data_IF_464027219982
#
_entry.id   IF_464027219982
#
_cell.length_a   1.000
_cell.length_b   1.000
_cell.length_c   1.000
_cell.angle_alpha   90.00
_cell.angle_beta   90.00
_cell.angle_gamma   90.00
#
_symmetry.space_group_name_H-M   'P 1'
#
loop_
_entity.id
_entity.type
_entity.pdbx_description
1 polymer ?
#
# COMPACT_ATOMS: atom_id res chain seq x y z
N UNK A 1 -49.62 9.46 33.94
CA UNK A 1 -49.50 9.98 32.99
C UNK A 1 -47.98 10.76 33.12
N UNK A 2 -47.07 10.13 32.18
CA UNK A 2 -45.57 10.63 31.75
C UNK A 2 -45.88 11.43 30.35
N UNK A 3 -44.88 12.32 30.81
CA UNK A 3 -45.17 13.55 29.90
C UNK A 3 -43.83 13.35 29.28
N UNK A 4 -43.26 13.54 27.66
CA UNK A 4 -42.37 13.33 27.46
C UNK A 4 -42.32 14.28 26.35
N UNK A 5 -41.33 15.23 26.34
CA UNK A 5 -40.66 16.15 25.20
C UNK A 5 -39.59 15.52 24.76
N UNK A 6 -39.59 15.47 23.65
CA UNK A 6 -38.47 14.33 22.68
C UNK A 6 -38.02 15.80 21.73
N UNK A 7 -36.89 16.09 21.72
CA UNK A 7 -36.27 16.69 20.81
C UNK A 7 -35.40 16.27 19.05
N UNK A 8 -36.41 15.81 18.26
CA UNK A 8 -35.63 15.26 16.93
C UNK A 8 -35.00 16.37 16.37
N UNK A 9 -34.23 15.91 15.87
CA UNK A 9 -33.15 16.20 14.53
C UNK A 9 -33.07 15.45 13.94
N UNK A 10 -33.27 15.82 12.11
CA UNK A 10 -33.12 15.03 11.48
C UNK A 10 -32.35 15.80 9.81
N UNK A 11 -32.21 15.06 9.11
CA UNK A 11 -31.85 15.68 7.40
C UNK A 11 -32.99 15.85 6.36
N UNK A 12 -33.24 16.75 5.88
CA UNK A 12 -33.72 16.30 4.31
C UNK A 12 -33.06 16.60 3.56
N UNK A 13 -32.95 15.50 2.46
CA UNK A 13 -31.82 15.84 1.30
C UNK A 13 -32.44 15.45 0.01
N UNK A 14 -31.96 16.41 -0.96
CA UNK A 14 -31.84 16.26 -2.47
C UNK A 14 -30.58 15.97 -3.18
N UNK A 15 -30.30 17.32 -3.32
CA UNK A 15 -28.72 17.55 -3.73
C UNK A 15 -27.82 18.23 -2.41
N UNK A 16 -28.37 19.07 -1.61
CA UNK A 16 -28.23 19.29 -0.60
C UNK A 16 -29.06 19.09 0.98
N UNK A 17 -28.44 18.37 2.21
CA UNK A 17 -28.93 18.19 3.13
C UNK A 17 -29.25 19.37 4.05
N UNK A 18 -30.36 19.30 4.79
CA UNK A 18 -30.66 20.48 5.52
C UNK A 18 -30.84 19.92 6.86
N UNK A 19 -30.25 20.53 8.16
CA UNK A 19 -30.41 19.67 9.27
C UNK A 19 -31.59 20.78 9.74
N UNK A 20 -32.59 20.09 10.21
CA UNK A 20 -33.86 20.60 11.17
C UNK A 20 -34.42 19.73 12.38
N UNK A 21 -34.54 20.64 13.29
CA UNK A 21 -34.99 20.15 14.12
C UNK A 21 -36.42 20.51 15.12
N UNK A 22 -36.90 19.43 15.54
CA UNK A 22 -38.55 19.73 15.92
C UNK A 22 -38.70 19.12 17.33
N UNK A 23 -39.75 19.76 18.27
CA UNK A 23 -39.50 19.31 19.53
C UNK A 23 -41.21 18.89 19.33
N UNK A 24 -41.28 17.50 19.36
CA UNK A 24 -42.60 16.64 19.76
C UNK A 24 -42.58 16.58 21.46
N UNK A 25 -43.44 16.76 21.55
CA UNK A 25 -44.75 16.73 23.01
C UNK A 25 -45.63 15.68 23.21
N UNK A 26 -45.53 14.84 24.05
CA UNK A 26 -46.40 14.28 24.26
C UNK A 26 -46.71 13.44 25.41
N UNK A 27 -48.02 12.85 26.10
CA UNK A 27 -48.30 12.22 26.61
C UNK A 27 -48.42 10.50 27.25
N UNK A 28 -48.15 9.87 27.54
CA UNK A 28 -47.78 8.98 27.91
C UNK A 28 -48.39 8.38 28.97
N UNK A 29 -49.69 7.61 28.78
CA UNK A 29 -50.74 6.90 29.73
C UNK A 29 -49.59 6.24 30.37
N UNK A 30 -49.80 6.23 32.10
CA UNK A 30 -48.74 5.08 32.92
C UNK A 30 -49.48 3.70 33.63
N UNK A 31 -49.13 2.59 32.90
CA UNK A 31 -49.82 2.01 33.48
C UNK A 31 -49.57 0.68 32.83
N UNK A 32 -50.49 -0.69 32.79
CA UNK A 32 -49.97 -1.98 31.99
C UNK A 32 -50.49 -1.25 30.42
N UNK A 33 -49.63 -1.78 29.53
CA UNK A 33 -49.98 -2.19 28.11
C UNK A 33 -51.23 -2.26 27.62
N UNK A 34 -52.09 -1.29 27.09
CA UNK A 34 -53.37 -1.79 26.13
C UNK A 34 -53.25 -1.23 24.83
N UNK A 35 -54.02 -1.72 23.77
CA UNK A 35 -54.34 -1.46 23.01
C UNK A 35 -54.88 -0.09 22.63
N UNK A 36 -54.29 0.78 21.83
CA UNK A 36 -54.54 2.11 21.65
C UNK A 36 -54.98 2.18 20.16
N UNK A 37 -55.92 3.25 19.69
CA UNK A 37 -55.69 3.54 18.23
C UNK A 37 -54.74 3.36 17.37
N UNK A 38 -53.48 3.44 17.87
CA UNK A 38 -52.51 3.87 17.30
C UNK A 38 -51.64 2.28 17.42
N UNK A 39 -52.05 1.45 17.91
CA UNK A 39 -51.25 0.15 18.19
C UNK A 39 -51.05 -0.67 16.58
N UNK A 40 -52.29 -0.56 16.00
CA UNK A 40 -52.68 -1.18 14.37
C UNK A 40 -51.25 -0.53 13.76
N UNK A 41 -51.19 1.00 13.72
CA UNK A 41 -49.82 1.48 12.67
C UNK A 41 -49.02 1.32 13.27
N UNK A 42 -48.19 1.29 14.71
CA UNK A 42 -47.23 0.69 15.70
C UNK A 42 -46.67 -0.21 14.49
N UNK A 43 -47.97 -1.52 14.59
CA UNK A 43 -47.26 -2.53 14.32
C UNK A 43 -47.45 -2.85 12.78
N UNK A 44 -47.72 -2.00 12.38
CA UNK A 44 -47.48 -1.73 9.99
C UNK A 44 -46.10 -1.25 10.33
N UNK A 45 -45.12 -0.20 10.89
CA UNK A 45 -44.05 0.28 11.11
C UNK A 45 -43.11 -0.44 11.35
N UNK A 46 -43.37 -1.20 12.66
CA UNK A 46 -42.39 -2.49 13.22
C UNK A 46 -42.19 -3.85 12.41
N UNK A 47 -43.12 -3.85 11.35
CA UNK A 47 -43.33 -4.78 10.55
C UNK A 47 -42.10 -4.70 9.29
N UNK A 48 -41.93 -3.86 9.32
CA UNK A 48 -40.90 -2.98 8.06
C UNK A 48 -39.67 -2.48 8.70
N UNK A 49 -39.65 -2.99 10.18
CA UNK A 49 -38.02 -2.51 10.73
C UNK A 49 -36.81 -4.30 10.14
N UNK A 50 -36.46 -4.13 9.75
CA UNK A 50 -35.46 -5.88 9.50
C UNK A 50 -34.86 -6.11 11.22
N UNK A 51 -35.33 -7.61 10.84
CA UNK A 51 -35.07 -8.16 11.58
C UNK A 51 -34.44 -9.58 11.33
N UNK A 52 -33.60 -10.44 12.47
CA UNK A 52 -32.40 -10.89 12.71
C UNK A 52 -32.88 -12.85 11.75
N UNK A 53 -31.58 -13.27 11.61
CA UNK A 53 -31.67 -14.48 10.32
C UNK A 53 -33.30 -15.11 10.39
N UNK A 54 -33.69 -15.29 12.16
CA UNK A 54 -34.73 -16.31 12.46
C UNK A 54 -35.91 -16.10 11.23
N UNK A 55 -36.28 -14.82 10.95
CA UNK A 55 -37.65 -14.57 10.58
C UNK A 55 -37.79 -14.00 9.48
N UNK A 56 -36.79 -14.73 8.16
CA UNK A 56 -36.42 -14.77 7.16
C UNK A 56 -35.86 -16.00 6.44
N UNK A 57 -35.83 -15.85 5.02
CA UNK A 57 -35.50 -16.80 4.07
C UNK A 57 -34.52 -16.68 3.66
N UNK A 58 -33.52 -15.25 4.02
CA UNK A 58 -32.54 -14.84 3.21
C UNK A 58 -31.60 -15.01 4.03
N UNK A 59 -30.40 -15.75 3.87
CA UNK A 59 -29.49 -15.82 4.93
C UNK A 59 -28.27 -15.15 4.17
N UNK A 60 -27.20 -14.37 4.85
CA UNK A 60 -26.07 -14.07 4.66
C UNK A 60 -24.41 -15.37 4.19
N UNK A 61 -24.03 -15.52 3.32
CA UNK A 61 -23.83 -16.91 2.85
C UNK A 61 -22.20 -16.81 3.25
N UNK A 62 -21.59 -15.68 3.07
CA UNK A 62 -20.31 -15.39 3.22
C UNK A 62 -20.14 -14.25 2.94
N UNK A 63 -19.13 -13.37 3.84
CA UNK A 63 -18.35 -12.12 3.29
C UNK A 63 -17.21 -12.05 3.60
N UNK A 64 -16.34 -11.62 2.28
CA UNK A 64 -15.13 -11.35 2.02
C UNK A 64 -14.53 -10.38 1.36
N UNK A 65 -13.21 -10.08 2.08
CA UNK A 65 -12.74 -8.61 1.77
C UNK A 65 -11.49 -9.32 0.68
N UNK A 66 -11.56 -8.68 -0.61
CA UNK A 66 -10.49 -8.97 -1.26
C UNK A 66 -9.40 -7.62 -0.96
N UNK A 67 -8.42 -8.08 -0.53
CA UNK A 67 -7.15 -6.81 -0.42
C UNK A 67 -6.88 -6.75 -1.43
N UNK A 68 -6.93 -7.23 -2.94
CA UNK A 68 -6.31 -6.65 -4.17
C UNK A 68 -5.75 -4.73 -4.19
N UNK A 69 -5.86 -4.26 -5.39
CA UNK A 69 -5.52 -3.26 -5.97
C UNK A 69 -7.01 -2.53 -6.12
N UNK A 70 -8.03 -3.12 -6.03
CA UNK A 70 -9.64 -2.39 -6.52
C UNK A 70 -9.79 -2.27 -5.03
N UNK A 71 -9.67 -3.04 -3.62
CA UNK A 71 -10.05 -3.03 -2.38
C UNK A 71 -11.59 -3.11 -2.63
N UNK A 72 -11.80 -4.74 -2.74
CA UNK A 72 -13.65 -5.11 -2.91
C UNK A 72 -14.20 -5.65 -1.43
N UNK A 73 -15.21 -6.01 -1.04
CA UNK A 73 -15.81 -6.42 -0.19
C UNK A 73 -17.02 -6.95 -1.03
N UNK A 74 -17.59 -8.43 -1.01
CA UNK A 74 -18.44 -8.84 -1.56
C UNK A 74 -19.27 -9.96 -0.32
N UNK A 75 -20.28 -9.56 -0.85
CA UNK A 75 -21.46 -10.34 -0.27
C UNK A 75 -21.97 -11.53 -0.78
N UNK A 76 -22.17 -12.64 -0.33
CA UNK A 76 -23.28 -13.57 -0.95
C UNK A 76 -24.34 -13.94 -0.19
N UNK A 77 -25.57 -13.60 -0.74
CA UNK A 77 -26.71 -13.74 0.21
C UNK A 77 -27.48 -15.24 -1.02
N UNK A 78 -27.87 -16.08 0.16
CA UNK A 78 -28.57 -17.07 -0.21
C UNK A 78 -30.13 -16.94 -0.22
N UNK A 79 -31.22 -17.54 -0.45
CA UNK A 79 -32.80 -17.23 -0.30
C UNK A 79 -33.69 -18.96 -0.93
N UNK A 80 -34.12 -19.16 0.06
CA UNK A 80 -34.90 -20.00 -0.57
C UNK A 80 -35.89 -19.96 -1.68
N UNK A 81 -36.65 -18.73 -1.49
CA UNK A 81 -37.08 -17.97 -2.42
C UNK A 81 -36.37 -17.05 -3.17
N UNK A 82 -37.05 -16.98 -4.81
CA UNK A 82 -36.44 -16.00 -5.72
C UNK A 82 -36.55 -14.51 -5.34
N UNK A 83 -35.28 -14.20 -4.97
CA UNK A 83 -35.01 -12.83 -5.55
C UNK A 83 -35.39 -12.23 -6.36
N UNK A 84 -36.25 -10.60 -6.06
CA UNK A 84 -36.86 -10.09 -7.06
C UNK A 84 -36.20 -8.86 -7.21
N UNK A 85 -35.95 -8.12 -6.21
CA UNK A 85 -34.74 -6.82 -6.50
C UNK A 85 -34.24 -6.57 -4.50
N UNK A 86 -33.26 -7.40 -4.92
CA UNK A 86 -32.46 -7.41 -3.83
C UNK A 86 -31.02 -6.22 -4.09
N UNK A 87 -31.23 -5.42 -2.44
CA UNK A 87 -30.23 -4.45 -2.49
C UNK A 87 -29.50 -4.64 -0.55
N UNK A 88 -28.36 -4.20 -0.91
CA UNK A 88 -27.79 -4.15 0.45
C UNK A 88 -27.03 -2.95 1.01
N UNK A 89 -27.74 -2.84 2.23
CA UNK A 89 -26.63 -1.45 2.86
C UNK A 89 -25.56 -2.10 3.87
N UNK A 90 -24.57 -1.25 4.03
CA UNK A 90 -23.56 -1.59 5.22
C UNK A 90 -23.25 -0.54 6.45
N UNK A 91 -23.09 -0.97 7.30
CA UNK A 91 -22.94 0.43 8.02
C UNK A 91 -21.58 -0.12 9.22
N UNK A 92 -20.51 0.68 8.78
CA UNK A 92 -19.04 0.45 9.64
C UNK A 92 -19.03 0.33 11.29
N UNK A 93 -18.41 0.01 11.67
CA UNK A 93 -18.16 0.68 13.40
C UNK A 93 -17.68 2.02 13.35
N UNK A 94 -16.84 2.76 12.32
CA UNK A 94 -16.10 3.71 12.44
C UNK A 94 -17.38 4.82 11.06
N UNK A 95 -16.93 5.65 11.00
CA UNK A 95 -17.33 6.44 10.23
C UNK A 95 -17.24 6.67 8.67
N UNK A 96 -16.94 5.16 7.83
CA UNK A 96 -16.98 4.94 6.77
C UNK A 96 -17.71 4.40 5.87
N UNK A 97 -18.10 5.79 4.94
CA UNK A 97 -18.96 5.48 3.47
C UNK A 97 -18.32 4.06 2.45
N UNK A 98 -19.30 3.28 2.22
CA UNK A 98 -19.03 2.57 0.71
C UNK A 98 -20.04 3.01 -0.10
N UNK A 99 -19.03 3.12 -1.45
CA UNK A 99 -20.54 3.12 -2.36
C UNK A 99 -21.53 2.62 -2.74
N UNK A 100 -22.33 2.75 -3.39
CA UNK A 100 -23.65 2.15 -3.87
C UNK A 100 -22.70 0.50 -4.33
N UNK A 101 -23.18 -0.63 -3.88
CA UNK A 101 -22.90 -2.21 -4.57
C UNK A 101 -22.97 -2.33 -6.23
N UNK A 102 -22.46 -2.52 -6.71
CA UNK A 102 -23.21 -3.35 -7.98
C UNK A 102 -23.61 -4.95 -7.59
N UNK A 103 -25.01 -4.82 -7.46
CA UNK A 103 -25.56 -6.07 -7.56
C UNK A 103 -25.55 -7.09 -8.74
N UNK A 104 -25.59 -8.20 -8.13
CA UNK A 104 -25.15 -9.09 -9.72
C UNK A 104 -26.12 -10.39 -9.09
N UNK A 105 -27.01 -11.42 -9.96
CA UNK A 105 -27.86 -12.31 -9.54
C UNK A 105 -26.54 -13.76 -10.45
N UNK A 106 -26.04 -14.19 -9.45
CA UNK A 106 -25.38 -15.50 -10.07
C UNK A 106 -26.58 -16.26 -10.79
N UNK A 107 -27.91 -16.50 -9.89
CA UNK A 107 -29.15 -17.51 -9.92
C UNK A 107 -30.26 -16.94 -9.40
N UNK A 108 -31.37 -17.34 -9.25
CA UNK A 108 -32.61 -16.87 -9.04
C UNK A 108 -32.89 -17.00 -7.18
N UNK A 109 -31.54 -17.54 -6.85
CA UNK A 109 -31.61 -17.96 -5.35
C UNK A 109 -30.36 -17.71 -5.05
N UNK A 110 -29.37 -16.76 -5.55
CA UNK A 110 -28.20 -16.55 -5.14
C UNK A 110 -27.58 -15.21 -5.64
N UNK A 111 -27.72 -14.29 -4.40
CA UNK A 111 -27.30 -12.56 -5.00
C UNK A 111 -25.71 -12.52 -4.76
N UNK A 112 -25.02 -11.78 -5.21
CA UNK A 112 -23.63 -11.42 -5.09
C UNK A 112 -23.53 -9.79 -5.09
N UNK A 113 -22.77 -9.01 -3.99
CA UNK A 113 -23.27 -7.70 -3.76
C UNK A 113 -21.26 -7.31 -3.83
N UNK A 114 -21.24 -6.63 -4.81
CA UNK A 114 -19.68 -6.14 -4.71
C UNK A 114 -19.43 -4.34 -4.38
N UNK A 115 -18.95 -4.24 -3.44
CA UNK A 115 -18.66 -2.71 -2.85
C UNK A 115 -17.10 -2.57 -3.59
N UNK A 116 -16.98 -1.09 -3.92
CA UNK A 116 -15.69 -0.59 -4.68
C UNK A 116 -15.35 -0.50 -3.27
N UNK A 117 -14.44 -0.31 -2.42
CA UNK A 117 -14.16 0.45 -1.15
C UNK A 117 -12.44 1.11 -1.54
N UNK A 118 -12.47 2.99 -1.27
CA UNK A 118 -11.28 3.31 -1.22
C UNK A 118 -10.17 3.22 -1.19
N UNK A 119 -9.11 3.96 -1.87
CA UNK A 119 -7.74 2.59 -1.14
C UNK A 119 -7.57 3.24 -0.39
N UNK A 120 -7.88 4.34 1.10
CA UNK A 120 -7.74 4.02 1.99
C UNK A 120 -7.98 3.24 3.08
N UNK A 121 -8.48 2.25 2.21
CA UNK A 121 -9.16 1.07 2.89
C UNK A 121 -8.64 0.09 2.69
N UNK A 122 -7.60 -0.33 4.20
CA UNK A 122 -6.28 -0.74 4.10
C UNK A 122 -6.59 -2.45 4.97
N UNK A 123 -7.64 -2.11 6.44
CA UNK A 123 -7.61 -3.17 6.81
C UNK A 123 -9.41 -3.34 7.21
N UNK A 124 -9.73 -4.50 7.00
CA UNK A 124 -11.17 -4.84 7.50
C UNK A 124 -11.71 -4.53 8.94
N UNK A 125 -10.84 -5.38 9.50
CA UNK A 125 -10.94 -5.42 10.96
C UNK A 125 -11.04 -4.44 12.00
N UNK A 126 -10.32 -2.98 11.61
CA UNK A 126 -10.25 -2.33 12.06
C UNK A 126 -12.05 -1.33 11.65
N UNK A 127 -12.53 -1.84 10.83
CA UNK A 127 -14.06 -1.41 10.78
C UNK A 127 -15.17 -2.02 11.42
N UNK A 128 -14.57 -3.38 12.11
CA UNK A 128 -15.80 -4.62 12.26
C UNK A 128 -16.23 -3.81 13.87
N UNK A 129 -17.50 -4.42 14.21
CA UNK A 129 -18.40 -4.93 13.24
C UNK A 129 -19.18 -4.41 12.44
N UNK A 130 -19.47 -4.99 11.50
CA UNK A 130 -20.07 -4.84 9.96
C UNK A 130 -21.13 -4.84 10.38
N UNK A 131 -22.46 -4.25 10.16
CA UNK A 131 -23.83 -4.03 10.02
C UNK A 131 -24.24 -4.36 8.47
N UNK A 132 -24.91 -5.73 8.37
CA UNK A 132 -25.18 -5.89 6.85
C UNK A 132 -26.62 -5.91 7.15
N UNK A 133 -27.45 -5.25 6.34
CA UNK A 133 -28.83 -4.55 6.09
C UNK A 133 -29.30 -5.28 4.59
N UNK A 134 -29.54 -6.22 4.36
CA UNK A 134 -30.33 -7.19 3.18
C UNK A 134 -31.76 -6.83 2.82
N UNK A 135 -32.36 -6.15 1.79
CA UNK A 135 -33.42 -5.80 1.49
C UNK A 135 -33.50 -6.45 0.47
N UNK A 136 -35.41 -7.32 0.02
CA UNK A 136 -35.30 -7.93 -0.90
C UNK A 136 -37.33 -7.29 -0.93
N UNK A 137 -37.52 -6.41 -1.84
CA UNK A 137 -38.59 -5.97 -2.00
C UNK A 137 -39.57 -5.41 -0.19
N UNK A 138 -40.06 -6.62 0.25
CA UNK A 138 -40.80 -6.00 1.19
C UNK A 138 -40.27 -7.70 2.67
N UNK A 139 -39.06 -8.23 2.13
CA UNK A 139 -38.22 -9.10 2.96
C UNK A 139 -36.76 -7.82 3.54
N UNK A 140 -36.52 -8.27 4.28
CA UNK A 140 -35.54 -7.54 4.94
C UNK A 140 -34.76 -8.30 6.28
N UNK A 141 -33.23 -8.33 6.21
CA UNK A 141 -32.60 -8.84 6.91
C UNK A 141 -31.55 -8.17 7.45
N UNK A 142 -31.61 -8.12 8.81
CA UNK A 142 -29.79 -7.52 9.57
C UNK A 142 -29.09 -8.39 10.42
N UNK A 143 -28.17 -8.38 9.59
CA UNK A 143 -27.24 -9.49 10.62
C UNK A 143 -26.22 -8.37 10.91
N UNK A 144 -25.08 -8.97 11.97
CA UNK A 144 -23.98 -8.15 12.90
C UNK A 144 -22.96 -9.60 12.28
N UNK A 145 -22.03 -8.90 11.74
CA UNK A 145 -20.80 -9.46 11.23
C UNK A 145 -19.65 -9.31 12.01
N UNK A 146 -18.55 -9.83 12.79
CA UNK A 146 -17.88 -9.88 13.14
C UNK A 146 -16.00 -10.37 12.99
N UNK A 147 -16.66 -10.60 11.85
CA UNK A 147 -15.41 -11.85 11.20
C UNK A 147 -15.76 -11.31 9.66
N UNK A 148 -14.79 -11.03 8.82
CA UNK A 148 -14.62 -10.70 7.38
C UNK A 148 -13.60 -11.61 6.64
N UNK A 149 -13.66 -12.94 6.12
CA UNK A 149 -12.42 -13.57 5.40
C UNK A 149 -11.42 -12.78 4.59
N UNK A 150 -10.39 -12.39 4.83
CA UNK A 150 -9.80 -11.75 3.90
C UNK A 150 -8.70 -12.09 3.31
N UNK A 151 -8.98 -11.98 2.08
CA UNK A 151 -8.52 -13.02 0.81
C UNK A 151 -7.19 -11.83 0.18
N UNK A 152 -5.94 -11.97 0.11
CA UNK A 152 -5.03 -11.20 -0.21
C UNK A 152 -4.93 -11.88 -1.90
N UNK A 153 -5.04 -11.47 -2.12
CA UNK A 153 -4.62 -11.67 -3.82
C UNK A 153 -3.30 -10.81 -4.41
N UNK A 154 -1.98 -11.77 -3.80
CA UNK A 154 -1.10 -11.79 -4.42
C UNK A 154 -0.92 -12.08 -5.42
N UNK A 155 0.01 -11.54 -6.62
CA UNK A 155 -0.15 -12.25 -7.64
C UNK A 155 0.19 -13.32 -7.87
N UNK A 156 -0.44 -14.50 -7.99
CA UNK A 156 -0.33 -16.24 -8.41
C UNK A 156 1.15 -16.48 -8.83
N UNK A 157 2.09 -17.48 -8.20
CA UNK A 157 3.33 -17.81 -8.52
C UNK A 157 4.00 -16.97 -9.65
N UNK A 158 5.02 -16.00 -9.35
CA UNK A 158 5.86 -15.23 -9.53
C UNK A 158 6.65 -16.14 -9.74
N UNK A 159 7.04 -16.91 -11.09
CA UNK A 159 7.88 -17.61 -11.35
C UNK A 159 9.50 -17.49 -10.89
N UNK A 160 10.21 -17.79 -10.27
CA UNK A 160 11.50 -17.78 -9.98
C UNK A 160 12.40 -17.16 -11.18
N UNK A 161 12.10 -17.87 -12.40
CA UNK A 161 12.70 -17.66 -13.73
C UNK A 161 12.10 -16.18 -14.26
N UNK A 162 11.40 -15.81 -14.29
CA UNK A 162 10.43 -14.34 -14.46
C UNK A 162 11.42 -13.73 -13.33
N UNK A 163 11.72 -13.71 -12.48
CA UNK A 163 12.43 -12.55 -11.48
C UNK A 163 13.63 -12.66 -11.69
N UNK A 164 14.54 -14.06 -11.74
CA UNK A 164 15.87 -14.26 -12.43
C UNK A 164 15.89 -13.68 -13.73
N UNK A 165 15.23 -13.57 -14.55
CA UNK A 165 15.14 -12.67 -15.90
C UNK A 165 15.16 -11.13 -15.75
N UNK A 166 13.78 -11.03 -14.76
CA UNK A 166 13.77 -8.81 -14.71
C UNK A 166 15.14 -9.06 -13.93
N UNK A 167 15.86 -9.46 -12.87
CA UNK A 167 16.87 -9.00 -12.15
C UNK A 167 18.03 -9.19 -13.55
N UNK A 168 18.11 -10.00 -13.97
CA UNK A 168 19.42 -9.80 -15.00
C UNK A 168 19.09 -8.94 -16.10
N UNK A 169 17.81 -8.68 -16.78
CA UNK A 169 17.71 -7.39 -17.57
C UNK A 169 17.50 -6.04 -16.79
N UNK A 170 17.21 -5.85 -16.01
CA UNK A 170 17.41 -4.86 -14.51
C UNK A 170 18.75 -4.18 -14.73
N UNK A 171 19.81 -5.32 -14.49
CA UNK A 171 21.11 -5.41 -14.24
C UNK A 171 21.71 -4.92 -15.46
N UNK A 172 21.64 -4.79 -16.21
CA UNK A 172 22.36 -4.92 -18.11
C UNK A 172 21.93 -3.79 -18.06
N UNK A 173 20.32 -3.24 -17.88
CA UNK A 173 19.69 -1.88 -18.35
C UNK A 173 20.38 -0.69 -17.70
N UNK A 174 21.29 -0.67 -16.22
CA UNK A 174 21.94 -0.36 -14.83
C UNK A 174 23.39 -0.13 -15.77
N UNK A 175 23.91 -1.29 -16.40
CA UNK A 175 25.36 -0.56 -17.03
C UNK A 175 25.27 0.06 -18.27
N UNK A 176 24.17 0.28 -19.11
CA UNK A 176 23.45 1.40 -19.89
C UNK A 176 23.37 2.80 -19.34
N UNK A 177 22.98 2.80 -18.16
CA UNK A 177 23.02 4.24 -17.83
C UNK A 177 24.72 4.37 -17.99
N UNK A 178 24.32 6.48 -18.34
CA UNK A 178 25.51 7.39 -18.53
C UNK A 178 25.88 7.38 -16.93
N UNK A 179 25.62 7.48 -15.78
CA UNK A 179 26.56 7.61 -14.32
C UNK A 179 26.98 6.07 -14.40
N UNK A 180 26.82 5.24 -14.54
CA UNK A 180 27.82 4.09 -14.56
C UNK A 180 29.00 3.80 -14.88
N UNK A 181 28.72 3.65 -16.29
CA UNK A 181 29.88 3.77 -17.36
C UNK A 181 31.31 4.17 -16.86
N UNK A 182 31.41 5.68 -16.38
CA UNK A 182 32.65 6.15 -15.82
C UNK A 182 33.24 5.40 -14.65
N UNK A 183 32.33 4.46 -13.85
CA UNK A 183 33.23 3.97 -12.91
C UNK A 183 33.98 2.24 -13.33
N UNK A 184 32.72 1.74 -14.30
CA UNK A 184 33.04 0.83 -15.16
C UNK A 184 34.67 0.77 -16.01
N UNK A 185 34.85 1.83 -16.13
CA UNK A 185 35.55 2.05 -17.51
C UNK A 185 36.62 1.92 -16.91
N UNK A 186 37.03 2.84 -15.62
CA UNK A 186 38.33 2.99 -14.30
C UNK A 186 38.14 1.17 -14.35
N UNK A 187 37.56 0.84 -13.30
CA UNK A 187 37.88 -0.56 -13.37
C UNK A 187 38.24 -1.78 -14.31
N UNK A 188 37.66 -1.14 -15.33
CA UNK A 188 37.84 -2.60 -16.59
C UNK A 188 39.49 -1.75 -17.26
N UNK A 189 40.00 -0.76 -17.32
CA UNK A 189 41.70 -0.76 -17.43
C UNK A 189 42.46 -0.60 -16.10
N UNK A 190 41.97 -0.80 -14.68
CA UNK A 190 43.07 -1.47 -13.52
C UNK A 190 42.71 -2.46 -13.72
N UNK A 191 41.80 -3.21 -14.29
CA UNK A 191 42.35 -5.12 -14.53
C UNK A 191 42.83 -5.18 -15.42
N UNK A 192 43.21 -4.50 -16.54
CA UNK A 192 43.92 -4.55 -18.09
C UNK A 192 45.46 -4.80 -17.73
N UNK A 193 45.51 -3.41 -16.76
CA UNK A 193 47.01 -3.52 -16.27
C UNK A 193 47.66 -4.10 -14.89
N UNK A 194 46.88 -5.11 -15.09
CA UNK A 194 47.09 -5.94 -13.86
C UNK A 194 47.17 -7.63 -14.69
N UNK A 195 48.14 -7.42 -14.67
CA UNK A 195 48.87 -8.79 -15.63
C UNK A 195 48.79 -10.15 -14.19
N UNK A 196 47.11 -10.36 -13.51
CA UNK A 196 47.05 -11.20 -13.09
C UNK A 196 46.25 -12.26 -12.67
N UNK A 197 46.38 -13.58 -11.88
CA UNK A 197 46.07 -14.78 -12.28
C UNK A 197 44.36 -14.60 -11.78
N UNK A 198 43.59 -15.17 -12.84
CA UNK A 198 42.58 -15.66 -12.99
C UNK A 198 41.65 -15.51 -11.42
N UNK A 199 42.15 -16.70 -10.61
CA UNK A 199 41.87 -16.61 -9.08
C UNK A 199 41.24 -15.16 -8.52
N UNK A 200 42.65 -14.24 -8.80
CA UNK A 200 42.83 -12.99 -8.18
C UNK A 200 41.94 -11.99 -8.67
N UNK A 201 41.30 -12.19 -9.82
CA UNK A 201 40.45 -11.39 -10.13
C UNK A 201 39.23 -11.72 -10.07
N UNK A 202 38.78 -13.00 -9.88
CA UNK A 202 37.29 -13.52 -9.35
C UNK A 202 37.55 -13.22 -7.75
N UNK A 203 38.37 -13.14 -6.98
CA UNK A 203 38.22 -12.81 -5.69
C UNK A 203 38.09 -11.66 -5.23
N UNK A 204 38.66 -10.29 -6.41
CA UNK A 204 38.43 -9.19 -6.09
C UNK A 204 36.83 -8.78 -6.65
N UNK A 205 36.20 -9.04 -7.49
CA UNK A 205 34.67 -9.07 -8.03
C UNK A 205 33.66 -9.53 -6.79
N UNK A 206 34.08 -10.50 -6.92
CA UNK A 206 33.34 -11.28 -5.50
C UNK A 206 33.48 -10.30 -4.14
N UNK A 207 34.28 -9.80 -3.82
CA UNK A 207 34.55 -8.63 -2.51
C UNK A 207 33.82 -7.13 -2.74
N UNK A 208 33.26 -7.17 -4.56
CA UNK A 208 33.03 -5.50 -4.75
C UNK A 208 31.37 -6.21 -4.72
N UNK A 209 30.76 -7.52 -5.01
CA UNK A 209 29.07 -7.76 -4.88
C UNK A 209 29.15 -7.86 -3.21
N UNK A 210 29.98 -8.10 -2.56
CA UNK A 210 29.83 -8.54 -1.40
C UNK A 210 29.58 -6.60 -0.69
N UNK A 211 30.30 -5.73 -0.88
CA UNK A 211 29.91 -4.28 -0.65
C UNK A 211 28.86 -3.82 -1.09
N UNK A 212 28.73 -4.00 -2.42
CA UNK A 212 26.82 -3.69 -3.07
C UNK A 212 26.22 -4.61 -2.21
N UNK A 213 25.59 -6.05 -1.90
CA UNK A 213 24.49 -6.41 -1.00
C UNK A 213 24.80 -5.52 0.64
N UNK A 214 26.06 -5.32 1.46
CA UNK A 214 25.78 -4.98 2.60
C UNK A 214 25.58 -3.14 2.53
N UNK A 215 25.68 -2.67 1.64
CA UNK A 215 25.36 -1.10 1.09
C UNK A 215 23.58 -1.13 1.03
N UNK A 216 22.74 -2.22 0.20
CA UNK A 216 21.72 -2.67 0.50
C UNK A 216 20.83 -3.12 1.90
N UNK A 217 21.75 -4.07 2.53
CA UNK A 217 21.21 -4.71 3.41
C UNK A 217 21.12 -3.35 4.75
N UNK A 218 22.18 -2.64 4.83
CA UNK A 218 21.87 -1.29 5.50
C UNK A 218 20.73 -0.79 5.33
N UNK A 219 20.94 -0.28 4.25
CA UNK A 219 19.76 0.44 3.89
C UNK A 219 18.63 0.43 3.74
N UNK A 220 18.06 -0.90 3.32
CA UNK A 220 17.19 -2.06 3.79
C UNK A 220 16.17 -1.44 5.15
N UNK A 221 17.55 -2.14 6.06
CA UNK A 221 17.33 -1.77 7.69
C UNK A 221 16.82 -0.36 7.89
N UNK A 222 17.80 0.53 7.41
CA UNK A 222 17.11 2.15 7.57
C UNK A 222 15.79 1.92 7.24
N UNK A 223 15.50 1.59 6.28
CA UNK A 223 13.91 2.10 6.12
C UNK A 223 12.77 1.22 6.85
N UNK A 224 13.02 0.11 6.70
CA UNK A 224 12.55 -0.18 8.22
C UNK A 224 12.38 -0.46 9.34
N UNK A 225 13.14 0.83 9.66
CA UNK A 225 13.49 1.25 10.72
C UNK A 225 12.01 2.02 10.99
N UNK A 226 12.81 3.41 9.80
CA UNK A 226 11.59 4.32 9.41
C UNK A 226 10.33 4.13 9.68
N UNK A 227 9.84 3.10 9.16
CA UNK A 227 8.52 2.07 8.76
C UNK A 227 8.05 2.38 10.04
N UNK A 228 8.68 1.94 11.10
CA UNK A 228 8.76 1.35 12.24
C UNK A 228 7.80 2.45 13.35
N UNK A 229 8.16 4.03 12.37
CA UNK A 229 8.12 5.20 13.68
C UNK A 229 6.83 5.98 12.86
N UNK A 230 6.34 4.87 11.82
CA UNK A 230 4.83 5.42 11.13
C UNK A 230 4.41 6.39 10.14
N UNK A 231 6.34 6.51 9.24
CA UNK A 231 6.49 7.55 8.07
C UNK A 231 6.58 6.41 7.22
N UNK A 232 5.02 6.83 6.29
CA UNK A 232 5.72 6.09 4.47
C UNK A 232 6.64 6.64 4.11
N UNK A 233 7.48 5.87 4.32
CA UNK A 233 8.85 6.12 3.55
C UNK A 233 8.95 5.18 2.31
N UNK A 234 8.85 5.81 0.92
CA UNK A 234 9.11 4.54 -0.43
C UNK A 234 10.35 5.04 -0.82
N UNK A 235 11.19 4.30 -1.42
CA UNK A 235 12.56 4.22 -2.12
C UNK A 235 11.95 5.45 -3.23
N UNK A 236 12.56 6.35 -3.47
CA UNK A 236 12.77 7.52 -3.80
C UNK A 236 12.29 8.89 -3.64
N UNK A 237 11.46 8.89 -2.55
CA UNK A 237 10.56 10.32 -1.92
C UNK A 237 11.53 11.07 -1.84
N UNK A 238 13.15 11.28 -2.00
CA UNK A 238 14.34 11.99 -1.95
C UNK A 238 14.22 12.78 -2.98
N UNK A 239 13.70 12.15 -4.54
CA UNK A 239 13.37 12.96 -5.75
C UNK A 239 12.41 13.73 -5.36
N UNK A 240 11.37 13.68 -4.86
CA UNK A 240 10.46 14.81 -4.59
C UNK A 240 10.92 16.07 -4.01
N UNK A 241 11.97 16.24 -3.55
CA UNK A 241 12.31 17.46 -2.93
C UNK A 241 13.37 18.22 -4.19
N UNK A 242 13.10 19.13 -4.45
CA UNK A 242 13.88 20.01 -5.21
C UNK A 242 14.98 20.38 -5.03
N UNK A 243 15.23 20.82 -3.76
CA UNK A 243 17.00 20.72 -3.19
C UNK A 243 17.76 19.44 -3.21
N UNK A 244 17.54 18.55 -3.30
CA UNK A 244 18.27 16.89 -3.13
C UNK A 244 18.06 17.00 -4.91
N UNK A 245 17.53 16.80 -5.59
CA UNK A 245 17.84 17.30 -7.52
C UNK A 245 18.87 18.21 -7.70
N UNK A 246 18.77 19.15 -7.10
CA UNK A 246 19.71 20.33 -7.99
C UNK A 246 21.16 19.83 -6.86
N UNK A 247 21.12 19.43 -6.03
CA UNK A 247 22.39 19.02 -5.74
C UNK A 247 23.04 18.09 -6.05
N UNK A 248 22.25 16.97 -6.57
CA UNK A 248 22.78 15.79 -7.24
C UNK A 248 22.99 16.13 -8.77
N UNK A 249 22.25 16.79 -9.35
CA UNK A 249 22.40 17.25 -10.78
C UNK A 249 23.86 18.10 -10.88
N UNK A 250 23.96 19.23 -9.73
CA UNK A 250 25.51 19.61 -9.57
C UNK A 250 26.73 18.33 -9.82
N UNK A 251 26.28 17.68 -8.87
CA UNK A 251 27.57 16.97 -8.31
C UNK A 251 27.62 15.58 -10.09
N UNK A 252 27.17 15.32 -10.66
CA UNK A 252 26.61 14.81 -12.22
C UNK A 252 27.23 15.51 -13.22
N UNK A 253 26.89 16.60 -12.81
CA UNK A 253 27.64 18.28 -13.87
C UNK A 253 28.67 18.04 -13.73
N UNK A 254 29.51 18.54 -12.56
CA UNK A 254 30.75 18.31 -11.91
C UNK A 254 31.80 17.18 -12.73
N UNK A 255 31.12 15.83 -12.43
CA UNK A 255 31.89 14.70 -12.97
C UNK A 255 32.00 14.48 -14.66
N UNK A 256 30.40 14.78 -15.51
CA UNK A 256 30.11 15.21 -16.88
C UNK A 256 31.67 16.30 -17.08
N UNK A 257 31.68 17.10 -16.79
CA UNK A 257 32.63 17.90 -17.08
C UNK A 257 34.27 17.75 -16.66
N UNK A 258 34.48 17.07 -15.60
CA UNK A 258 35.65 16.46 -16.16
C UNK A 258 35.91 15.58 -16.82
N UNK A 259 35.36 14.06 -16.94
CA UNK A 259 35.52 13.72 -18.55
C UNK A 259 35.29 14.22 -19.74
N UNK A 260 34.70 15.50 -20.31
CA UNK A 260 34.64 16.40 -21.49
C UNK A 260 36.23 16.90 -21.12
N UNK A 261 37.25 16.65 -20.25
CA UNK A 261 38.27 17.56 -19.70
C UNK A 261 38.32 18.91 -19.76
N UNK A 262 37.58 19.46 -19.94
CA UNK A 262 37.35 20.72 -19.15
C UNK A 262 37.36 20.99 -18.35
N UNK A 263 38.11 20.66 -16.82
CA UNK A 263 38.36 20.55 -15.52
C UNK A 263 39.42 19.16 -15.63
N UNK A 264 40.56 19.53 -15.51
CA UNK A 264 41.66 18.72 -15.00
C UNK A 264 41.84 18.99 -13.27
N UNK A 265 40.88 18.36 -12.33
CA UNK A 265 40.89 18.28 -11.06
C UNK A 265 42.41 17.39 -11.09
N UNK A 266 43.43 18.84 -10.67
CA UNK A 266 44.50 18.53 -10.51
C UNK A 266 44.30 18.29 -8.79
N UNK A 267 44.58 17.24 -8.33
CA UNK A 267 44.14 17.01 -6.85
C UNK A 267 45.00 17.68 -6.03
N UNK A 268 44.68 18.80 -5.25
CA UNK A 268 45.51 19.61 -4.26
C UNK A 268 46.79 18.87 -3.73
N UNK A 269 47.84 19.45 -3.59
CA UNK A 269 48.60 18.62 -2.24
C UNK A 269 48.84 18.19 -1.12
N UNK A 270 47.38 19.16 -0.48
CA UNK A 270 47.45 18.57 0.56
C UNK A 270 46.77 17.16 0.62
N UNK A 271 45.58 16.95 -0.20
CA UNK A 271 45.03 15.55 0.01
C UNK A 271 45.84 14.28 -0.64
N UNK A 272 47.13 14.70 -1.58
CA UNK A 272 48.03 13.62 -2.33
C UNK A 272 48.95 13.19 -0.80
N UNK A 273 49.36 14.15 0.10
CA UNK A 273 49.80 13.86 1.79
C UNK A 273 48.78 12.24 3.00
N UNK A 274 47.02 13.09 2.59
CA UNK A 274 46.40 12.06 3.02
C UNK A 274 46.26 11.05 2.29
N UNK A 275 46.25 10.84 1.06
CA UNK A 275 46.52 9.93 0.00
C UNK A 275 47.21 8.89 0.04
N UNK A 276 47.93 8.52 1.19
CA UNK A 276 49.28 7.85 0.90
C UNK A 276 48.74 6.49 1.68
N UNK A 277 47.79 6.69 2.76
CA UNK A 277 47.62 5.95 3.44
C UNK A 277 46.06 5.29 3.18
N UNK A 278 45.20 5.84 2.25
CA UNK A 278 43.72 5.60 1.95
C UNK A 278 43.30 5.06 0.30
N UNK A 279 44.37 5.86 0.07
CA UNK A 279 43.76 6.00 -1.83
C UNK A 279 44.91 5.84 -2.95
N UNK A 280 45.84 5.58 -2.49
CA UNK A 280 46.87 5.31 -3.20
C UNK A 280 46.72 4.39 -4.43
N UNK A 281 46.03 4.66 -5.49
CA UNK A 281 45.85 3.82 -7.01
C UNK A 281 47.58 3.99 -7.48
N UNK A 282 48.65 4.06 -6.99
CA UNK A 282 49.83 3.39 -7.41
C UNK A 282 50.48 2.27 -7.25
N UNK A 283 50.29 1.79 -6.11
CA UNK A 283 51.08 0.22 -5.67
C UNK A 283 49.70 -0.81 -5.56
N UNK A 284 49.98 -1.21 -6.64
CA UNK A 284 49.91 -2.97 -7.14
C UNK A 284 49.09 -4.08 -5.92
N UNK A 285 49.57 -3.92 -4.98
CA UNK A 285 49.41 -4.90 -3.47
C UNK A 285 47.96 -4.06 -2.79
N UNK A 286 47.76 -3.07 -3.43
CA UNK A 286 46.21 -2.08 -2.77
C UNK A 286 45.34 -2.83 -3.35
N UNK A 287 45.31 -2.66 -4.80
CA UNK A 287 43.75 -2.87 -5.45
C UNK A 287 43.80 -4.56 -5.19
N UNK A 288 44.35 -5.29 -4.37
CA UNK A 288 44.13 -6.73 -4.09
C UNK A 288 43.82 -6.92 -2.68
N UNK A 289 43.65 -5.43 -2.28
CA UNK A 289 43.36 -5.51 -0.84
C UNK A 289 41.37 -5.82 -0.55
N UNK A 290 40.86 -6.71 0.41
CA UNK A 290 39.39 -6.66 0.48
C UNK A 290 39.12 -5.47 0.70
N UNK A 291 39.37 -4.71 1.60
CA UNK A 291 38.91 -3.22 1.81
C UNK A 291 38.42 -2.36 0.68
N UNK A 292 39.71 -2.46 0.01
CA UNK A 292 39.30 -1.45 -1.04
C UNK A 292 38.26 -1.69 -1.98
N UNK A 293 38.17 -3.20 -2.27
CA UNK A 293 37.13 -3.73 -3.12
C UNK A 293 35.61 -3.66 -2.90
N UNK A 294 35.71 -3.66 -1.57
CA UNK A 294 34.68 -3.77 -0.57
C UNK A 294 34.27 -2.49 -0.70
N UNK A 295 35.17 -1.20 -0.51
CA UNK A 295 34.43 -0.05 -0.32
C UNK A 295 34.37 0.48 -1.69
N UNK A 296 35.02 0.32 -2.63
CA UNK A 296 34.72 0.10 -4.11
C UNK A 296 32.88 0.03 -4.48
N UNK A 297 32.90 -1.24 -4.15
CA UNK A 297 31.26 -1.88 -4.32
C UNK A 297 30.04 -0.67 -3.44
N UNK A 298 30.51 -0.26 -2.50
CA UNK A 298 29.35 0.30 -1.48
C UNK A 298 29.47 1.89 -2.36
N UNK A 299 30.61 2.51 -2.72
CA UNK A 299 30.78 3.83 -3.22
C UNK A 299 29.85 3.57 -4.99
N UNK A 300 30.09 2.45 -5.77
CA UNK A 300 29.53 2.38 -6.91
C UNK A 300 27.75 2.51 -6.52
N UNK A 301 27.31 1.81 -5.35
CA UNK A 301 25.98 1.77 -5.39
C UNK A 301 25.53 3.03 -4.45
N UNK A 302 25.84 4.05 -3.98
CA UNK A 302 25.76 5.38 -4.05
C UNK A 302 25.59 6.46 -5.29
N UNK A 303 26.43 5.98 -6.00
CA UNK A 303 26.78 6.59 -7.50
C UNK A 303 25.69 6.45 -8.03
N UNK A 304 25.30 4.92 -8.31
CA UNK A 304 24.14 4.75 -9.11
C UNK A 304 23.04 5.13 -8.61
N UNK A 305 22.55 4.87 -7.52
CA UNK A 305 21.39 5.08 -7.13
C UNK A 305 20.55 6.41 -7.79
N UNK A 306 21.12 7.77 -7.84
CA UNK A 306 20.39 8.80 -8.43
C UNK A 306 20.41 8.74 -9.93
N UNK A 307 20.72 7.88 -10.59
CA UNK A 307 20.46 7.31 -12.01
C UNK A 307 19.12 6.16 -12.09
N UNK A 308 19.29 5.38 -11.15
CA UNK A 308 17.91 4.57 -11.02
C UNK A 308 16.57 4.52 -10.64
N UNK A 309 16.60 6.12 -9.86
CA UNK A 309 15.08 6.80 -9.36
C UNK A 309 14.60 8.20 -9.97
#
# INVERSE_FOLDING_TARGET
DLVIDLDVDYLVCKDVCIPKSETINFTLPVGRPQMTKDSNLIDQYLSKVPRSEEFTNIQVSSVKFYDDESKRLVIKAISDEAFIDPDVFLEFSSDFNSGPPKVSLENKYLSEYEFNLDESFNDITSHLPLVVTLVDGRRALEKRINFVETISSYPEETNIITILLFSLLGGLILNLMPCVFPVLSLKAIGLLQLGSSGKTIRKNFFNTAIGIWFSFFILAILVAALRSFGYMVGWGFQFQHPSFLVSMSAVLLIFCCNFWGLFQFSMPSFLQKINTNIFSFKNRNYQNSFSYNFFSGSLLTLLATPCTA
#
